data_IF_897477619018
#
_entry.id   IF_897477619018
#
_cell.length_a   1.000
_cell.length_b   1.000
_cell.length_c   1.000
_cell.angle_alpha   90.00
_cell.angle_beta   90.00
_cell.angle_gamma   90.00
#
_symmetry.space_group_name_H-M   'P 1'
#
loop_
_entity.id
_entity.type
_entity.pdbx_description
1 polymer ?
#
# COMPACT_ATOMS: atom_id res chain seq x y z
N UNK A 1 -6.38 -13.74 -23.61
CA UNK A 1 -7.03 -12.12 -22.64
C UNK A 1 -6.05 -12.77 -21.80
N UNK A 2 -5.65 -12.28 -20.90
CA UNK A 2 -5.51 -12.42 -19.47
C UNK A 2 -6.56 -12.27 -17.91
N UNK A 3 -6.37 -13.35 -17.05
CA UNK A 3 -7.81 -13.31 -16.47
C UNK A 3 -7.00 -12.94 -15.01
N UNK A 4 -6.98 -12.16 -14.27
CA UNK A 4 -6.30 -11.45 -13.17
C UNK A 4 -7.64 -11.72 -11.91
N UNK A 5 -7.12 -12.41 -10.84
CA UNK A 5 -7.79 -12.27 -9.44
C UNK A 5 -6.98 -11.16 -8.54
N UNK A 6 -7.93 -10.03 -8.42
CA UNK A 6 -7.63 -9.10 -7.68
C UNK A 6 -7.80 -9.32 -6.27
N UNK A 7 -7.26 -9.80 -4.79
CA UNK A 7 -7.65 -9.61 -3.64
C UNK A 7 -7.56 -8.63 -2.98
N UNK A 8 -8.76 -7.98 -2.07
CA UNK A 8 -8.51 -6.68 -1.86
C UNK A 8 -9.08 -5.39 -2.62
N UNK A 9 -9.36 -5.69 -3.44
CA UNK A 9 -9.77 -5.03 -4.77
C UNK A 9 -10.57 -3.61 -4.42
N UNK A 10 -11.32 -3.79 -3.23
CA UNK A 10 -12.15 -2.56 -2.72
C UNK A 10 -10.84 -1.61 -1.81
N UNK A 11 -10.03 -1.84 -1.63
CA UNK A 11 -8.81 -1.27 -1.22
C UNK A 11 -8.07 0.22 -1.49
N UNK A 12 -7.52 0.28 -1.11
CA UNK A 12 -6.28 1.83 -1.50
C UNK A 12 -6.09 1.88 -3.12
N UNK A 13 -5.22 0.35 -2.99
CA UNK A 13 -4.64 -0.26 -4.34
C UNK A 13 -5.26 -0.49 -5.08
N UNK A 14 -5.99 -1.58 -4.15
CA UNK A 14 -7.24 -2.59 -5.32
C UNK A 14 -8.09 -1.93 -6.20
N UNK A 15 -8.41 -1.00 -5.31
CA UNK A 15 -10.03 -0.18 -6.27
C UNK A 15 -8.85 0.99 -7.47
N UNK A 16 -7.68 1.45 -7.90
CA UNK A 16 -7.00 1.64 -9.02
C UNK A 16 -6.15 0.66 -9.93
N UNK A 17 -5.93 -0.38 -8.93
CA UNK A 17 -5.71 -1.30 -9.90
C UNK A 17 -6.13 -2.36 -10.72
N UNK A 18 -8.10 -2.48 -10.52
CA UNK A 18 -8.72 -2.97 -11.61
C UNK A 18 -8.95 -2.12 -12.39
N UNK A 19 -9.42 -0.70 -11.78
CA UNK A 19 -9.29 0.22 -13.19
C UNK A 19 -8.54 -0.04 -14.10
N UNK A 20 -6.85 -0.17 -13.95
CA UNK A 20 -5.48 0.08 -14.88
C UNK A 20 -5.56 -1.21 -15.68
N UNK A 21 -6.13 -2.36 -14.90
CA UNK A 21 -6.21 -3.29 -15.22
C UNK A 21 -7.65 -3.71 -16.84
N UNK A 22 -8.67 -3.03 -16.34
CA UNK A 22 -9.37 -3.22 -17.33
C UNK A 22 -9.53 -2.23 -18.15
N UNK A 23 -8.63 -0.91 -18.07
CA UNK A 23 -8.02 0.23 -19.25
C UNK A 23 -6.92 -0.92 -20.18
N UNK A 24 -6.20 -1.80 -19.30
CA UNK A 24 -5.22 -2.78 -20.47
C UNK A 24 -5.79 -3.83 -20.81
N UNK A 25 -7.17 -3.61 -20.81
CA UNK A 25 -7.97 -4.74 -21.96
C UNK A 25 -7.78 -6.20 -21.28
N UNK A 26 -7.60 -6.38 -19.69
CA UNK A 26 -7.57 -7.78 -19.11
C UNK A 26 -8.74 -8.20 -18.71
N UNK A 27 -9.05 -9.38 -18.16
CA UNK A 27 -10.43 -9.80 -17.72
C UNK A 27 -10.04 -9.78 -15.79
N UNK A 28 -10.77 -8.90 -15.13
CA UNK A 28 -10.83 -8.79 -13.80
C UNK A 28 -11.68 -9.15 -12.99
N UNK A 29 -11.17 -9.93 -12.44
CA UNK A 29 -11.90 -10.94 -10.92
C UNK A 29 -11.77 -10.08 -10.07
N UNK A 30 -12.82 -9.20 -9.24
CA UNK A 30 -12.50 -8.56 -7.87
C UNK A 30 -12.95 -9.48 -6.84
N UNK A 31 -12.31 -9.74 -5.74
CA UNK A 31 -12.36 -10.36 -4.71
C UNK A 31 -13.14 -9.21 -3.62
N UNK A 32 -14.15 -9.30 -3.31
CA UNK A 32 -15.43 -8.46 -2.54
C UNK A 32 -16.04 -9.26 -1.30
N UNK A 33 -16.28 -8.64 -0.50
CA UNK A 33 -17.48 -9.26 0.80
C UNK A 33 -18.64 -8.61 0.60
N UNK A 34 -18.37 -7.56 -0.08
CA UNK A 34 -19.64 -6.93 -0.58
C UNK A 34 -20.25 -6.22 -2.15
N UNK A 35 -20.08 -6.95 -2.63
CA UNK A 35 -20.43 -7.13 -4.06
C UNK A 35 -21.43 -5.71 -4.25
N UNK A 36 -22.34 -5.43 -3.90
CA UNK A 36 -23.72 -4.41 -4.08
C UNK A 36 -23.28 -3.34 -4.20
N UNK A 37 -22.06 -2.81 -3.42
CA UNK A 37 -20.74 -1.74 -3.18
C UNK A 37 -19.88 -1.58 -3.39
N UNK A 38 -19.63 -2.34 -4.62
CA UNK A 38 -18.01 -2.53 -5.17
C UNK A 38 -17.81 -0.90 -5.97
N UNK A 39 -18.62 -1.13 -7.02
CA UNK A 39 -18.61 0.26 -7.85
C UNK A 39 -17.64 0.32 -8.82
N UNK A 40 -17.16 -1.05 -9.14
CA UNK A 40 -16.51 -1.59 -10.22
C UNK A 40 -16.49 -1.03 -11.93
N UNK A 41 -15.68 -0.56 -12.75
CA UNK A 41 -16.04 -0.65 -13.97
C UNK A 41 -16.61 -2.01 -14.64
N UNK A 42 -17.31 -1.27 -15.87
CA UNK A 42 -17.77 -2.50 -16.40
C UNK A 42 -17.11 -3.50 -16.53
N UNK A 43 -17.83 -4.97 -16.74
CA UNK A 43 -17.17 -6.06 -17.32
C UNK A 43 -16.23 -6.55 -16.10
N UNK A 44 -16.11 -5.81 -15.08
CA UNK A 44 -15.74 -6.74 -13.48
C UNK A 44 -16.43 -7.46 -13.27
N UNK A 45 -15.90 -9.10 -13.09
CA UNK A 45 -16.69 -10.04 -12.85
C UNK A 45 -15.98 -10.04 -10.90
N UNK A 46 -17.44 -9.94 -10.28
CA UNK A 46 -16.98 -9.63 -9.07
C UNK A 46 -17.06 -10.99 -8.50
N UNK A 47 -16.03 -11.52 -7.05
CA UNK A 47 -16.34 -13.14 -6.29
C UNK A 47 -16.51 -12.52 -4.76
N UNK A 48 -17.08 -13.10 -4.06
CA UNK A 48 -17.18 -13.12 -2.46
C UNK A 48 -15.82 -13.95 -1.98
N UNK A 49 -15.03 -14.57 -2.79
CA UNK A 49 -14.28 -14.86 -2.15
C UNK A 49 -12.93 -15.32 -3.22
N UNK A 50 -11.58 -15.01 -2.37
CA UNK A 50 -10.74 -15.29 -3.69
C UNK A 50 -10.70 -17.16 -4.45
N UNK A 51 -11.07 -18.16 -3.15
CA UNK A 51 -11.12 -19.27 -4.22
C UNK A 51 -12.21 -19.77 -5.47
N UNK A 52 -13.13 -18.97 -4.99
CA UNK A 52 -14.32 -18.99 -5.78
C UNK A 52 -13.35 -18.26 -7.64
N UNK A 53 -12.38 -17.48 -7.16
CA UNK A 53 -12.13 -16.78 -8.65
C UNK A 53 -10.61 -17.11 -8.86
N UNK A 54 -10.24 -18.24 -8.38
CA UNK A 54 -8.72 -18.97 -9.02
C UNK A 54 -9.09 -19.88 -10.07
N UNK A 55 -10.33 -20.55 -10.49
CA UNK A 55 -10.58 -21.14 -11.35
C UNK A 55 -11.07 -20.35 -12.79
N UNK A 56 -9.34 -20.85 -13.85
CA UNK A 56 -8.81 -20.06 -14.77
C UNK A 56 -8.79 -18.40 -14.65
N UNK A 57 -7.68 -18.82 -13.51
CA UNK A 57 -7.06 -17.11 -13.55
C UNK A 57 -5.30 -17.02 -13.53
N UNK A 58 -4.95 -16.68 -14.83
CA UNK A 58 -3.77 -16.71 -15.06
C UNK A 58 -2.90 -15.73 -14.19
N UNK A 59 -3.11 -15.31 -13.04
CA UNK A 59 -2.44 -14.46 -12.44
C UNK A 59 -3.16 -13.86 -11.04
N UNK A 60 -2.93 -13.59 -10.06
CA UNK A 60 -3.05 -12.92 -8.57
C UNK A 60 -2.55 -12.21 -7.74
N UNK A 61 -3.06 -11.22 -7.93
CA UNK A 61 -2.66 -10.20 -6.74
C UNK A 61 -3.11 -10.50 -5.64
N UNK A 62 -2.17 -10.82 -4.46
CA UNK A 62 -2.04 -11.03 -3.24
C UNK A 62 -2.00 -9.77 -2.16
N UNK A 63 -3.51 -8.92 -1.52
CA UNK A 63 -2.90 -8.77 -0.58
C UNK A 63 -3.60 -9.25 0.83
N UNK A 64 -2.67 -9.50 1.66
CA UNK A 64 -2.19 -10.25 2.67
C UNK A 64 -3.70 -9.97 3.92
N UNK A 65 -3.91 -8.67 4.18
CA UNK A 65 -5.55 -8.57 4.79
C UNK A 65 -6.48 -8.90 4.65
N UNK A 66 -6.88 -8.62 3.71
CA UNK A 66 -8.08 -9.74 3.36
C UNK A 66 -8.29 -10.77 3.15
N UNK A 67 -7.23 -11.70 3.49
CA UNK A 67 -6.85 -13.10 3.47
C UNK A 67 -6.92 -13.99 4.62
N UNK A 68 -5.55 -13.15 5.33
CA UNK A 68 -5.61 -13.43 6.67
C UNK A 68 -5.47 -15.03 6.94
N UNK A 69 -5.75 -15.55 7.96
CA UNK A 69 -5.23 -16.99 8.03
C UNK A 69 -5.42 -18.00 6.75
N UNK A 70 -5.91 -17.47 5.42
CA UNK A 70 -6.01 -18.18 4.34
C UNK A 70 -5.14 -17.94 3.04
N UNK A 71 -4.45 -17.13 3.77
CA UNK A 71 -3.38 -16.65 2.47
C UNK A 71 -2.60 -18.21 2.06
N UNK A 72 -1.95 -18.94 2.79
CA UNK A 72 -1.15 -20.05 2.17
C UNK A 72 -2.05 -20.83 1.75
N UNK A 73 -3.22 -20.93 2.07
CA UNK A 73 -4.55 -22.29 1.26
C UNK A 73 -4.75 -21.17 0.26
N UNK A 74 -4.49 -20.24 -0.19
CA UNK A 74 -4.86 -19.37 -1.66
C UNK A 74 -3.56 -19.44 -2.72
N UNK A 75 -2.50 -19.79 -2.08
CA UNK A 75 -1.39 -19.80 -2.66
C UNK A 75 -1.54 -21.02 -3.25
N UNK A 76 -1.33 -21.84 -2.35
CA UNK A 76 -1.17 -23.32 -2.71
C UNK A 76 -2.61 -23.73 -3.87
N UNK A 77 -3.71 -23.25 -3.60
CA UNK A 77 -5.01 -23.79 -4.34
C UNK A 77 -4.54 -23.19 -6.15
N UNK A 78 -3.81 -21.70 -5.95
CA UNK A 78 -3.50 -20.54 -7.18
C UNK A 78 -3.00 -21.76 -7.96
N UNK A 79 -1.69 -22.58 -7.52
CA UNK A 79 -0.73 -23.55 -7.97
C UNK A 79 -1.82 -24.70 -8.43
N UNK A 80 -2.55 -25.09 -7.90
CA UNK A 80 -3.53 -26.12 -8.36
C UNK A 80 -4.33 -25.76 -9.40
N UNK A 81 -5.07 -24.55 -9.70
CA UNK A 81 -5.95 -23.80 -10.26
C UNK A 81 -5.15 -23.89 -11.63
N UNK A 82 -3.53 -23.87 -11.78
CA UNK A 82 -3.25 -23.40 -12.99
C UNK A 82 -3.02 -21.73 -13.28
N UNK A 83 -2.86 -20.99 -12.15
CA UNK A 83 -2.44 -19.98 -11.81
C UNK A 83 -0.85 -19.79 -12.22
N UNK A 84 -0.30 -18.90 -13.21
CA UNK A 84 1.08 -19.06 -13.46
C UNK A 84 1.95 -18.00 -12.47
N UNK A 85 1.10 -16.54 -12.35
CA UNK A 85 2.13 -15.51 -11.79
C UNK A 85 1.51 -14.89 -10.50
N UNK A 86 1.89 -14.57 -9.37
CA UNK A 86 1.49 -14.42 -8.06
C UNK A 86 2.15 -12.87 -7.74
N UNK A 87 1.67 -11.80 -8.08
CA UNK A 87 1.88 -10.69 -7.37
C UNK A 87 1.70 -9.95 -6.17
N UNK A 88 2.76 -9.81 -5.23
CA UNK A 88 2.34 -9.99 -3.62
C UNK A 88 2.46 -8.21 -3.54
N UNK A 89 1.40 -7.98 -2.60
CA UNK A 89 1.58 -6.22 -1.40
C UNK A 89 2.50 -6.88 -0.51
N UNK A 90 3.43 -6.43 -0.40
CA UNK A 90 4.68 -6.31 0.60
C UNK A 90 4.55 -5.06 1.46
N UNK A 91 5.79 -5.01 2.18
CA UNK A 91 5.77 -3.52 2.33
C UNK A 91 7.68 -3.29 2.17
N UNK A 92 8.15 -1.98 2.52
CA UNK A 92 10.09 -1.86 2.58
C UNK A 92 10.22 -2.47 3.78
N UNK A 93 9.48 -2.48 4.75
CA UNK A 93 10.10 -3.62 5.83
C UNK A 93 9.94 -4.85 6.41
N UNK A 94 9.87 -5.70 5.18
CA UNK A 94 8.93 -7.23 4.99
C UNK A 94 10.66 -7.94 5.57
N UNK A 95 11.84 -7.14 5.69
CA UNK A 95 12.65 -8.45 6.08
C UNK A 95 13.03 -7.98 7.64
N UNK A 96 12.39 -6.87 8.15
CA UNK A 96 13.01 -6.85 9.66
C UNK A 96 11.81 -7.64 10.25
N UNK A 97 12.14 -7.69 11.56
CA UNK A 97 11.62 -8.26 12.66
C UNK A 97 10.15 -7.85 12.54
N UNK A 98 9.65 -8.76 13.53
CA UNK A 98 7.72 -8.56 13.91
C UNK A 98 7.77 -7.71 14.23
N UNK A 99 8.75 -6.98 15.02
CA UNK A 99 8.33 -5.67 16.28
C UNK A 99 8.64 -4.33 15.73
N UNK A 100 9.10 -4.30 14.37
CA UNK A 100 9.25 -3.71 13.05
C UNK A 100 8.41 -3.24 12.19
N UNK A 101 7.52 -4.69 12.08
CA UNK A 101 6.32 -4.05 11.36
C UNK A 101 5.03 -3.52 11.67
N UNK A 102 4.63 -2.31 12.60
CA UNK A 102 4.04 -2.16 12.78
C UNK A 102 2.01 -2.28 12.41
N UNK A 103 2.39 -2.23 11.12
CA UNK A 103 1.36 -3.26 10.36
C UNK A 103 0.78 -4.13 10.64
N UNK A 104 1.14 -4.76 11.11
CA UNK A 104 0.73 -6.35 11.53
C UNK A 104 -0.22 -6.26 12.40
N UNK A 105 -0.02 -5.18 13.87
CA UNK A 105 -1.68 -4.89 14.60
C UNK A 105 -3.14 -4.78 13.76
N UNK A 106 -2.61 -4.20 12.37
CA UNK A 106 -3.80 -3.77 11.52
C UNK A 106 -4.67 -4.86 10.64
N UNK A 107 -3.72 -6.43 10.46
CA UNK A 107 -3.40 -7.37 10.34
C UNK A 107 -2.72 -7.61 8.98
N UNK A 108 -2.01 -6.62 8.45
CA UNK A 108 -1.05 -7.12 7.69
C UNK A 108 -0.29 -8.38 7.92
N UNK A 109 0.22 -9.32 6.65
CA UNK A 109 1.18 -10.13 6.86
C UNK A 109 2.31 -10.38 5.85
N UNK A 110 3.08 -9.12 5.51
CA UNK A 110 4.24 -8.66 4.54
C UNK A 110 5.00 -9.73 3.98
N UNK A 111 5.46 -10.24 5.61
CA UNK A 111 6.74 -11.00 5.23
C UNK A 111 6.43 -12.23 4.60
N UNK A 112 4.63 -12.46 5.45
CA UNK A 112 4.16 -14.02 5.23
C UNK A 112 3.76 -14.00 3.34
N UNK A 113 2.95 -12.86 2.74
CA UNK A 113 2.50 -13.04 1.47
C UNK A 113 4.00 -12.99 0.63
N UNK A 114 4.94 -12.19 0.91
CA UNK A 114 6.17 -12.37 -0.35
C UNK A 114 6.57 -13.50 0.00
N UNK A 115 7.27 -14.20 1.26
CA UNK A 115 7.44 -15.38 1.20
C UNK A 115 6.64 -16.70 0.36
N UNK A 116 5.40 -16.51 0.97
CA UNK A 116 4.96 -17.75 -0.03
C UNK A 116 5.04 -16.69 -1.29
N UNK A 117 4.92 -16.26 -1.54
CA UNK A 117 5.23 -16.29 -3.52
C UNK A 117 5.98 -16.37 -3.94
N UNK A 118 7.16 -16.53 -3.15
CA UNK A 118 8.59 -17.14 -3.65
C UNK A 118 8.35 -17.96 -3.49
N UNK A 119 8.15 -18.80 -2.48
CA UNK A 119 8.29 -20.47 -2.34
C UNK A 119 6.74 -21.05 -2.84
N UNK A 120 6.25 -20.24 -4.27
CA UNK A 120 4.96 -21.12 -4.66
C UNK A 120 5.89 -21.40 -5.62
N UNK A 121 6.46 -21.27 -6.40
CA UNK A 121 7.26 -22.61 -7.53
C UNK A 121 6.50 -21.29 -8.67
N UNK A 122 5.79 -20.41 -8.51
CA UNK A 122 5.28 -19.44 -9.71
C UNK A 122 6.20 -18.86 -10.25
N UNK A 123 5.83 -17.88 -10.93
CA UNK A 123 6.00 -16.25 -11.27
C UNK A 123 5.68 -15.90 -10.22
N UNK A 124 6.62 -14.68 -9.81
CA UNK A 124 6.49 -14.18 -8.40
C UNK A 124 7.03 -12.50 -8.62
N UNK A 125 6.81 -11.33 -7.87
CA UNK A 125 6.97 -10.47 -8.10
C UNK A 125 6.25 -9.84 -6.54
N UNK A 126 7.30 -9.15 -5.76
CA UNK A 126 7.02 -8.23 -4.44
C UNK A 126 7.17 -7.06 -4.32
N UNK A 127 6.02 -6.71 -3.94
CA UNK A 127 5.96 -4.55 -4.16
C UNK A 127 6.56 -4.54 -2.81
N UNK A 128 7.31 -3.48 -2.56
CA UNK A 128 7.42 -3.32 -1.49
C UNK A 128 7.36 -1.73 -1.24
N UNK A 129 6.01 -0.98 -1.06
CA UNK A 129 5.79 0.60 -0.85
C UNK A 129 6.23 0.58 0.26
N UNK A 130 6.60 1.58 0.90
CA UNK A 130 6.82 2.52 1.87
C UNK A 130 5.15 3.10 2.63
N UNK A 131 5.32 3.91 3.66
CA UNK A 131 3.98 4.52 3.89
C UNK A 131 3.38 4.99 2.60
N UNK A 132 2.02 4.83 2.66
CA UNK A 132 0.86 4.81 1.49
C UNK A 132 0.69 6.64 2.34
N UNK A 133 0.26 7.10 0.64
CA UNK A 133 -0.18 8.93 1.14
C UNK A 133 -0.83 8.95 1.67
N UNK A 134 -2.95 7.91 1.30
CA UNK A 134 -3.54 7.90 1.85
C UNK A 134 -3.76 7.57 3.26
N UNK A 135 -3.08 6.90 3.93
CA UNK A 135 -3.11 6.51 5.32
C UNK A 135 -2.68 8.06 6.09
N UNK A 136 -1.24 8.81 5.43
CA UNK A 136 -1.14 10.06 6.02
C UNK A 136 -2.53 10.82 5.74
N UNK A 137 -2.80 11.13 4.97
CA UNK A 137 -3.87 12.17 4.52
C UNK A 137 -5.26 11.85 5.69
N UNK A 138 -5.15 10.41 5.65
CA UNK A 138 -5.96 9.92 6.77
C UNK A 138 -5.91 10.06 8.35
N UNK A 139 -4.70 10.29 8.53
CA UNK A 139 -4.17 10.64 9.53
C UNK A 139 -4.49 11.65 9.98
N UNK A 140 -4.43 12.69 8.94
CA UNK A 140 -4.23 14.35 9.58
C UNK A 140 -5.80 15.03 9.47
N UNK A 141 -6.13 14.92 7.96
CA UNK A 141 -7.09 14.94 7.67
C UNK A 141 -8.34 16.11 8.70
N UNK A 142 -8.76 14.78 9.96
CA UNK A 142 -9.46 15.42 10.93
C UNK A 142 -8.95 16.56 12.24
N UNK A 143 -7.91 16.46 12.15
CA UNK A 143 -6.93 17.23 12.56
C UNK A 143 -6.90 18.72 11.72
N UNK A 144 -6.54 18.61 11.06
CA UNK A 144 -6.68 19.83 10.36
C UNK A 144 -8.13 20.54 9.92
N UNK A 145 -8.66 19.31 9.81
CA UNK A 145 -10.10 20.08 10.16
C UNK A 145 -10.72 20.62 11.25
N UNK A 146 -10.49 20.64 11.95
CA UNK A 146 -10.19 20.84 14.15
C UNK A 146 -9.75 22.17 13.61
N UNK A 147 -8.71 22.25 13.38
CA UNK A 147 -7.34 23.15 13.64
C UNK A 147 -6.31 23.12 12.58
N UNK A 148 -5.23 24.50 12.97
CA UNK A 148 -3.99 24.24 12.35
C UNK A 148 -2.99 23.76 13.04
N UNK A 149 -3.09 22.66 13.74
CA UNK A 149 -2.28 21.70 14.79
C UNK A 149 -2.32 20.08 14.03
N UNK A 150 -1.53 19.31 14.01
CA UNK A 150 -1.40 18.66 14.04
C UNK A 150 -0.70 17.54 14.94
N UNK A 151 -0.83 16.69 15.26
CA UNK A 151 -0.12 16.34 16.84
C UNK A 151 0.20 14.29 16.01
N UNK A 152 1.40 14.53 15.95
CA UNK A 152 1.55 12.98 15.67
C UNK A 152 2.74 12.31 16.67
N UNK A 153 3.14 11.03 16.65
CA UNK A 153 4.30 10.96 17.00
C UNK A 153 5.66 11.03 15.56
N UNK A 154 6.86 10.68 16.48
CA UNK A 154 8.08 10.76 15.77
C UNK A 154 8.43 11.72 14.86
N UNK A 155 8.49 13.07 14.89
CA UNK A 155 8.30 14.59 14.53
C UNK A 155 9.62 13.78 14.07
N UNK A 156 10.62 13.76 14.23
CA UNK A 156 12.18 13.77 13.25
C UNK A 156 12.07 12.36 12.30
N UNK A 157 11.25 11.48 12.14
CA UNK A 157 11.34 10.34 11.34
C UNK A 157 10.62 10.81 10.16
N UNK A 158 11.68 10.29 9.13
CA UNK A 158 11.93 10.54 7.77
C UNK A 158 10.83 9.76 6.82
N UNK A 159 10.22 9.93 5.81
CA UNK A 159 8.93 8.75 5.30
C UNK A 159 8.80 9.44 4.06
N UNK A 160 8.74 8.48 2.98
CA UNK A 160 8.74 9.12 1.71
C UNK A 160 7.49 8.42 1.04
N UNK A 161 6.13 9.24 1.89
CA UNK A 161 5.08 8.64 1.06
C UNK A 161 4.84 7.99 -0.18
N UNK A 162 4.00 7.13 -0.58
CA UNK A 162 4.25 6.85 -2.02
C UNK A 162 2.41 6.56 -2.39
N UNK A 163 2.20 7.18 -3.59
CA UNK A 163 0.67 7.57 -3.98
C UNK A 163 -0.08 5.89 -4.25
N UNK A 164 -1.29 5.61 -3.72
CA UNK A 164 -1.41 4.17 -3.79
C UNK A 164 -1.78 4.12 -5.31
N UNK A 165 -2.00 5.08 -6.19
CA UNK A 165 -2.74 4.61 -7.84
C UNK A 165 -0.82 4.39 -8.53
N UNK A 166 0.23 5.10 -7.82
CA UNK A 166 1.52 4.62 -8.69
C UNK A 166 1.70 2.88 -8.82
N UNK A 167 1.60 2.63 -6.86
CA UNK A 167 1.58 1.32 -6.50
C UNK A 167 0.63 0.19 -7.37
N UNK A 168 -0.31 0.96 -7.76
CA UNK A 168 -1.53 0.18 -8.39
C UNK A 168 -1.26 -0.27 -9.90
N UNK A 169 -0.60 0.89 -10.50
CA UNK A 169 0.23 0.83 -11.99
C UNK A 169 1.62 0.24 -11.85
N UNK A 170 2.05 -0.20 -11.14
CA UNK A 170 2.86 -1.13 -11.06
C UNK A 170 2.94 -2.25 -10.78
N UNK A 171 1.39 -2.81 -9.71
CA UNK A 171 1.21 -4.18 -9.99
C UNK A 171 0.34 -4.67 -11.36
N UNK A 172 0.04 -3.56 -12.15
CA UNK A 172 -0.75 -3.89 -13.30
C UNK A 172 0.33 -4.06 -14.42
N UNK A 173 1.39 -3.58 -14.49
CA UNK A 173 2.48 -3.76 -15.06
C UNK A 173 3.04 -5.29 -14.44
N UNK A 174 3.13 -5.59 -13.22
CA UNK A 174 4.13 -6.58 -12.81
C UNK A 174 3.22 -8.01 -13.42
N UNK A 175 1.76 -7.72 -13.33
CA UNK A 175 0.80 -8.58 -13.59
C UNK A 175 0.31 -9.23 -15.15
N UNK A 176 1.18 -8.27 -15.75
CA UNK A 176 0.44 -7.61 -17.11
C UNK A 176 1.94 -8.09 -18.16
N UNK A 177 2.72 -8.24 -17.41
CA UNK A 177 4.69 -8.24 -18.35
C UNK A 177 5.53 -8.76 -17.30
N UNK A 178 6.48 -9.22 -18.47
CA UNK A 178 7.53 -10.47 -17.30
C UNK A 178 8.87 -9.47 -16.88
N UNK A 179 8.82 -8.24 -17.00
CA UNK A 179 9.88 -6.96 -16.82
C UNK A 179 10.45 -7.34 -15.36
N UNK A 180 9.40 -7.41 -14.61
CA UNK A 180 9.62 -7.52 -13.15
C UNK A 180 9.88 -8.91 -12.40
N UNK A 181 9.28 -10.12 -13.20
CA UNK A 181 9.43 -11.26 -12.40
C UNK A 181 10.79 -11.72 -12.02
N UNK A 182 10.69 -12.33 -10.42
CA UNK A 182 11.51 -12.58 -9.36
C UNK A 182 12.07 -11.66 -8.73
N UNK A 183 11.28 -10.25 -8.45
CA UNK A 183 11.96 -9.10 -8.19
C UNK A 183 10.86 -8.39 -7.29
N UNK A 184 12.09 -8.27 -6.10
CA UNK A 184 11.48 -7.33 -5.14
C UNK A 184 11.46 -5.74 -4.93
N UNK A 185 10.29 -5.00 -5.76
CA UNK A 185 10.38 -4.01 -6.27
C UNK A 185 9.64 -2.99 -5.40
N UNK A 186 10.66 -1.86 -5.03
CA UNK A 186 10.40 -1.01 -3.52
C UNK A 186 10.70 0.29 -4.53
N UNK A 187 10.79 1.15 -3.80
CA UNK A 187 10.80 2.80 -4.55
C UNK A 187 12.39 2.97 -4.43
N UNK A 188 12.93 3.38 -5.41
CA UNK A 188 14.31 3.82 -5.55
C UNK A 188 14.61 5.16 -4.90
N UNK A 189 15.19 4.47 -3.85
CA UNK A 189 15.41 5.85 -2.40
C UNK A 189 14.66 7.23 -2.85
N UNK A 190 13.94 7.42 -2.88
CA UNK A 190 12.77 8.52 -2.78
C UNK A 190 14.05 9.85 -1.95
N UNK A 191 13.58 11.18 -2.12
CA UNK A 191 14.16 12.37 -1.15
C UNK A 191 12.96 12.10 0.24
N UNK A 192 13.90 11.77 0.62
CA UNK A 192 13.06 11.27 2.47
C UNK A 192 12.54 12.85 2.93
N UNK A 193 10.87 12.63 3.49
CA UNK A 193 10.58 14.22 3.58
C UNK A 193 10.81 13.69 5.04
N UNK A 194 11.09 14.58 5.80
CA UNK A 194 11.32 14.72 7.69
C UNK A 194 9.73 15.44 7.63
N UNK A 195 8.92 15.30 8.66
CA UNK A 195 7.77 15.73 8.69
C UNK A 195 7.76 16.95 9.02
N UNK A 196 8.76 17.60 9.93
CA UNK A 196 9.44 19.16 10.34
C UNK A 196 9.65 19.48 8.76
N UNK A 197 9.94 19.35 8.04
CA UNK A 197 10.12 19.72 6.54
C UNK A 197 8.87 20.33 6.01
N UNK A 198 7.60 19.78 6.17
CA UNK A 198 6.56 19.94 5.23
C UNK A 198 5.84 21.17 5.81
N UNK A 199 5.98 21.45 7.08
CA UNK A 199 5.48 22.79 7.88
C UNK A 199 6.18 23.85 7.40
N UNK A 200 7.68 23.78 6.81
CA UNK A 200 8.88 24.88 6.49
C UNK A 200 8.91 25.52 5.38
N UNK A 201 7.94 24.86 4.10
CA UNK A 201 8.00 25.42 2.76
C UNK A 201 7.85 26.49 2.29
N UNK A 202 7.42 27.71 3.29
CA UNK A 202 7.49 28.62 3.62
C UNK A 202 7.54 29.88 4.70
N UNK A 203 8.60 30.37 4.65
CA UNK A 203 9.18 31.50 5.30
C UNK A 203 11.14 31.30 5.64
N UNK A 204 11.42 31.78 5.03
CA UNK A 204 12.74 32.74 5.20
C UNK A 204 12.66 33.25 6.32
N UNK A 205 12.76 32.92 7.84
CA UNK A 205 12.42 33.38 9.32
C UNK A 205 13.56 33.26 9.95
N UNK A 206 14.54 33.48 11.29
CA UNK A 206 15.74 33.57 11.94
C UNK A 206 15.61 32.11 12.85
N UNK A 207 16.20 31.13 12.51
CA UNK A 207 16.54 29.62 13.50
C UNK A 207 16.15 30.05 14.42
N UNK A 208 15.65 29.05 15.49
CA UNK A 208 15.42 28.99 16.76
C UNK A 208 16.84 28.15 17.43
N UNK A 209 17.43 28.74 18.54
CA UNK A 209 18.14 28.00 19.52
C UNK A 209 18.54 26.65 19.34
N UNK A 210 19.56 26.00 19.29
CA UNK A 210 19.84 24.76 19.07
C UNK A 210 19.41 24.30 20.92
N UNK A 211 18.89 22.98 21.39
CA UNK A 211 18.32 22.03 22.38
C UNK A 211 19.96 21.86 23.23
N UNK A 212 19.86 22.07 24.24
CA UNK A 212 21.21 21.28 24.53
C UNK A 212 20.93 19.65 25.03
N UNK A 213 21.92 19.18 24.94
CA UNK A 213 22.16 17.79 25.06
C UNK A 213 21.60 17.27 26.60
N UNK A 214 20.91 16.82 26.70
CA UNK A 214 20.35 15.71 27.84
C UNK A 214 19.32 15.82 28.21
N UNK A 215 18.47 14.57 27.89
CA UNK A 215 17.15 14.19 28.71
C UNK A 215 16.40 12.92 28.05
N UNK A 216 16.05 12.05 28.79
CA UNK A 216 15.95 10.69 28.33
C UNK A 216 14.90 10.17 27.65
N UNK A 217 14.90 9.35 26.86
CA UNK A 217 13.58 9.12 26.29
C UNK A 217 12.08 8.63 26.90
N UNK A 218 11.58 9.94 26.51
CA UNK A 218 10.14 9.84 26.80
C UNK A 218 9.61 10.10 25.29
N UNK A 219 8.59 9.62 25.09
CA UNK A 219 8.03 9.58 23.72
C UNK A 219 6.88 10.80 23.93
N UNK A 220 7.71 12.37 23.14
CA UNK A 220 7.02 13.20 22.97
C UNK A 220 5.88 13.17 21.84
N UNK A 221 4.86 14.03 21.76
CA UNK A 221 3.74 14.66 20.47
C UNK A 221 4.79 15.67 20.18
N UNK A 222 4.93 15.48 18.88
CA UNK A 222 5.48 17.32 17.98
C UNK A 222 4.10 17.47 17.92
N UNK A 223 3.83 18.78 17.59
CA UNK A 223 3.06 19.71 17.46
C UNK A 223 3.58 20.40 16.33
N UNK A 224 3.00 20.37 14.58
CA UNK A 224 3.10 21.30 13.94
C UNK A 224 1.83 21.95 13.65
N UNK A 225 2.09 23.35 13.72
CA UNK A 225 1.63 24.61 13.29
C UNK A 225 1.09 24.92 11.68
N UNK A 226 -0.24 24.83 11.47
CA UNK A 226 -0.70 25.13 9.96
C UNK A 226 -0.61 26.62 9.61
N UNK A 227 0.88 27.15 8.95
CA UNK A 227 0.94 28.79 8.64
C UNK A 227 0.26 28.64 7.44
N UNK A 228 -0.64 29.71 7.58
CA UNK A 228 -1.86 30.36 6.67
C UNK A 228 -1.70 30.17 4.87
N UNK A 229 -2.58 29.39 4.33
CA UNK A 229 -2.41 29.58 2.90
C UNK A 229 -3.64 31.16 2.76
N UNK A 230 -3.28 32.03 1.75
CA UNK A 230 -3.90 33.28 1.33
C UNK A 230 -4.85 32.59 -0.01
N UNK A 231 -5.92 32.75 0.30
CA UNK A 231 -6.66 32.67 -1.67
C UNK A 231 -7.79 31.75 -1.51
N UNK A 232 -8.74 31.78 -1.39
CA UNK A 232 -10.34 30.95 -2.10
C UNK A 232 -9.65 30.74 -3.38
N UNK A 233 -9.91 29.86 -4.56
CA UNK A 233 -10.28 29.58 -5.55
C UNK A 233 -11.51 28.87 -5.62
N UNK A 234 -12.34 29.91 -6.55
CA UNK A 234 -13.44 29.51 -6.82
C UNK A 234 -14.02 28.75 -7.46
#
# INVERSE_FOLDING_TARGET
MTTILVTGATGNVGRPLVTCLVDDGAKVRAVTRRPDFAGFPAGVDVVTSASAGLDGADAVFLNSRPLGDNLATIVDRARGAGVTRLVALSAINADEDFSLQPSRFRGDRNKEVEQLAIDSGLEWVSLRPTAFASNIAGMWSPQLQAGDVVTGPYALASTAPIVDADIAAVAARALLTDNLNGRKVGPDRPASVHQRRDGRRHRDGPRPPTPLPGGSAGGGAATLRRTGLPGRIR
#
